data_IF_831018837715
#
_entry.id   IF_831018837715
#
_cell.length_a   1.000
_cell.length_b   1.000
_cell.length_c   1.000
_cell.angle_alpha   90.00
_cell.angle_beta   90.00
_cell.angle_gamma   90.00
#
_symmetry.space_group_name_H-M   'P 1'
#
loop_
_entity.id
_entity.type
_entity.pdbx_description
1 polymer ?
#
# COMPACT_ATOMS: atom_id res chain seq x y z
N UNK A 1 -69.07 -64.34 44.80
CA UNK A 1 -69.18 -64.05 42.83
C UNK A 1 -68.38 -62.74 43.22
N UNK A 2 -66.42 -62.67 42.98
CA UNK A 2 -65.80 -61.77 42.68
C UNK A 2 -65.55 -61.59 41.51
N UNK A 3 -66.10 -60.49 40.58
CA UNK A 3 -65.26 -60.03 39.40
C UNK A 3 -63.93 -59.71 38.94
N UNK A 4 -62.57 -60.27 39.27
CA UNK A 4 -61.28 -59.51 38.53
C UNK A 4 -61.85 -58.36 37.76
N UNK A 5 -61.34 -56.74 37.81
CA UNK A 5 -61.27 -56.57 37.06
C UNK A 5 -60.22 -55.91 36.68
N UNK A 6 -59.58 -56.57 34.99
CA UNK A 6 -58.14 -56.59 34.21
C UNK A 6 -57.98 -54.86 34.22
N UNK A 7 -57.16 -54.22 34.86
CA UNK A 7 -56.61 -52.88 34.30
C UNK A 7 -55.52 -53.23 33.02
N UNK A 8 -56.21 -52.36 32.13
CA UNK A 8 -55.38 -52.41 30.90
C UNK A 8 -54.40 -51.80 31.11
N UNK A 9 -53.17 -51.60 30.79
CA UNK A 9 -52.08 -50.96 30.75
C UNK A 9 -52.19 -49.96 29.65
N UNK A 10 -51.98 -48.82 29.69
CA UNK A 10 -51.89 -47.79 28.40
C UNK A 10 -50.77 -47.83 27.54
N UNK A 11 -50.61 -48.82 26.27
CA UNK A 11 -49.96 -48.72 25.67
C UNK A 11 -48.77 -47.42 25.22
N UNK A 12 -47.37 -47.79 25.37
CA UNK A 12 -46.29 -46.73 25.31
C UNK A 12 -46.37 -46.04 23.92
N UNK A 13 -46.76 -45.70 23.43
CA UNK A 13 -46.74 -44.71 21.83
C UNK A 13 -45.09 -44.27 21.92
N UNK A 14 -44.51 -45.54 21.18
CA UNK A 14 -42.77 -44.77 20.50
C UNK A 14 -42.99 -43.91 19.81
N UNK A 15 -41.96 -42.99 20.39
CA UNK A 15 -42.05 -41.32 19.27
C UNK A 15 -41.44 -41.99 17.61
N UNK A 16 -42.66 -41.94 16.69
CA UNK A 16 -41.96 -41.55 15.27
C UNK A 16 -41.05 -40.93 15.19
N UNK A 17 -39.60 -41.24 15.26
CA UNK A 17 -38.81 -40.66 13.94
C UNK A 17 -38.98 -40.07 12.85
N UNK A 18 -39.62 -39.22 12.35
CA UNK A 18 -39.50 -38.78 10.81
C UNK A 18 -38.35 -38.74 10.41
N UNK A 19 -38.09 -39.75 9.77
CA UNK A 19 -37.02 -39.54 8.88
C UNK A 19 -36.82 -38.69 7.91
N UNK A 20 -36.03 -37.63 8.05
CA UNK A 20 -36.24 -36.19 6.78
C UNK A 20 -35.82 -37.18 5.57
N UNK A 21 -36.39 -36.95 4.49
CA UNK A 21 -35.90 -37.43 3.15
C UNK A 21 -34.37 -37.26 2.48
N UNK A 22 -33.94 -38.05 2.31
CA UNK A 22 -32.15 -37.62 1.65
C UNK A 22 -32.76 -36.56 0.81
N UNK A 23 -33.54 -36.54 -0.12
CA UNK A 23 -33.54 -35.54 -0.82
C UNK A 23 -33.84 -33.94 -0.36
N UNK A 24 -34.26 -34.00 0.69
CA UNK A 24 -34.01 -32.70 1.58
C UNK A 24 -32.69 -31.94 2.22
N UNK A 25 -32.34 -33.39 2.40
CA UNK A 25 -30.67 -33.12 3.06
C UNK A 25 -29.99 -32.64 1.80
N UNK A 26 -30.24 -33.15 0.87
CA UNK A 26 -29.26 -32.60 -0.45
C UNK A 26 -29.26 -31.59 -0.95
N UNK A 27 -30.88 -30.83 -0.60
CA UNK A 27 -31.30 -29.47 -1.00
C UNK A 27 -30.45 -28.80 -0.53
N UNK A 28 -30.59 -28.99 1.26
CA UNK A 28 -30.31 -27.55 2.00
C UNK A 28 -28.57 -28.10 2.02
N UNK A 29 -28.13 -28.81 1.42
CA UNK A 29 -26.64 -28.65 1.47
C UNK A 29 -26.34 -27.57 0.28
N UNK A 30 -26.97 -27.83 -0.77
CA UNK A 30 -27.06 -26.98 -2.06
C UNK A 30 -27.27 -25.43 -2.13
N UNK A 31 -28.21 -25.28 -0.87
CA UNK A 31 -28.48 -24.15 -0.51
C UNK A 31 -27.45 -23.42 0.15
N UNK A 32 -27.07 -23.92 1.08
CA UNK A 32 -25.72 -23.28 1.90
C UNK A 32 -24.15 -23.30 1.23
N UNK A 33 -24.03 -24.06 0.07
CA UNK A 33 -23.04 -24.04 -0.52
C UNK A 33 -23.43 -22.89 -1.87
N UNK A 34 -24.73 -22.44 -1.69
CA UNK A 34 -24.58 -21.23 -2.79
C UNK A 34 -24.99 -19.85 -2.02
N UNK A 35 -25.47 -20.37 -0.30
CA UNK A 35 -25.65 -19.51 0.21
C UNK A 35 -24.03 -18.71 0.80
N UNK A 36 -23.11 -20.01 1.10
CA UNK A 36 -21.82 -19.81 0.79
C UNK A 36 -21.23 -19.04 -0.20
N UNK A 37 -20.95 -19.21 -1.05
CA UNK A 37 -20.45 -19.08 -2.64
C UNK A 37 -20.95 -17.00 -2.76
N UNK A 38 -22.44 -17.11 -2.41
CA UNK A 38 -22.67 -15.41 -2.53
C UNK A 38 -22.41 -14.61 -1.41
N UNK A 39 -21.83 -15.26 -0.26
CA UNK A 39 -21.74 -14.99 1.10
C UNK A 39 -19.86 -14.17 0.69
N UNK A 40 -19.32 -15.11 0.04
CA UNK A 40 -17.83 -14.94 -0.31
C UNK A 40 -17.71 -14.05 -1.50
N UNK A 41 -18.28 -13.82 -2.33
CA UNK A 41 -18.70 -13.14 -3.60
C UNK A 41 -18.74 -11.59 -3.16
N UNK A 42 -19.79 -11.61 -2.28
CA UNK A 42 -20.32 -9.66 -1.48
C UNK A 42 -19.18 -9.85 -0.76
N UNK A 43 -18.78 -10.36 0.16
CA UNK A 43 -17.65 -9.98 1.22
C UNK A 43 -16.38 -9.88 0.17
N UNK A 44 -15.88 -10.13 -1.10
CA UNK A 44 -14.65 -9.97 -1.83
C UNK A 44 -15.11 -8.46 -2.79
N UNK A 45 -16.18 -8.64 -2.84
CA UNK A 45 -16.40 -7.18 -3.53
C UNK A 45 -16.46 -6.03 -2.13
N UNK A 46 -17.01 -6.45 -1.49
CA UNK A 46 -16.85 -5.48 -0.54
C UNK A 46 -15.52 -4.99 -0.11
N UNK A 47 -14.67 -5.48 -0.09
CA UNK A 47 -12.94 -5.82 0.37
C UNK A 47 -12.56 -4.80 -1.10
N UNK A 48 -13.07 -5.29 -2.19
CA UNK A 48 -12.36 -4.50 -3.65
C UNK A 48 -13.02 -2.80 -3.85
N UNK A 49 -14.06 -2.57 -2.95
CA UNK A 49 -14.39 -1.17 -2.93
C UNK A 49 -14.07 -0.51 -2.04
N UNK A 50 -13.70 -1.46 -0.68
CA UNK A 50 -12.89 -0.50 0.23
C UNK A 50 -11.20 0.03 -0.10
N UNK A 51 -10.83 -0.61 -1.10
CA UNK A 51 -9.56 -1.00 -2.08
C UNK A 51 -9.32 -0.03 -2.85
N UNK A 52 -10.64 0.34 -3.93
CA UNK A 52 -10.94 1.15 -4.98
C UNK A 52 -11.60 2.59 -4.40
N UNK A 53 -11.92 2.74 -3.51
CA UNK A 53 -12.34 4.07 -2.85
C UNK A 53 -10.97 4.65 -2.09
N UNK A 54 -9.90 3.63 -1.66
CA UNK A 54 -9.03 4.36 -1.10
C UNK A 54 -7.50 4.61 -2.67
N UNK A 55 -8.70 5.01 -3.61
CA UNK A 55 -7.47 5.24 -5.33
C UNK A 55 -7.49 7.03 -4.55
N UNK A 56 -8.27 7.68 -3.76
CA UNK A 56 -7.98 9.37 -3.21
C UNK A 56 -6.40 9.73 -3.03
N UNK A 57 -5.31 9.71 -3.05
CA UNK A 57 -3.98 10.32 -2.31
C UNK A 57 -4.69 11.13 -1.82
N UNK A 58 -3.71 11.37 -1.00
CA UNK A 58 -3.49 12.13 0.36
C UNK A 58 -2.57 13.23 -0.53
N UNK A 59 -2.84 14.35 -0.73
CA UNK A 59 -2.02 15.80 -1.09
C UNK A 59 -1.66 16.44 -0.48
N UNK A 60 -0.37 16.72 0.18
CA UNK A 60 0.39 17.51 0.92
C UNK A 60 0.52 18.73 -0.25
N UNK A 61 0.48 19.89 -0.26
CA UNK A 61 1.08 21.56 -0.65
C UNK A 61 1.49 22.00 -0.01
N UNK A 62 2.81 22.70 -0.88
CA UNK A 62 3.45 23.73 0.24
C UNK A 62 3.46 24.56 -0.32
N UNK A 63 2.99 26.17 -0.07
CA UNK A 63 3.29 27.03 -0.90
C UNK A 63 4.43 27.96 -1.30
N UNK A 64 4.12 28.64 -2.14
CA UNK A 64 5.88 29.65 -2.52
C UNK A 64 6.30 30.36 -1.37
N UNK A 65 7.83 29.94 -0.42
CA UNK A 65 7.97 30.55 0.52
C UNK A 65 7.85 29.87 1.61
N UNK A 66 7.29 28.83 1.64
CA UNK A 66 6.72 28.09 3.04
C UNK A 66 7.80 26.50 2.89
N UNK A 67 8.26 26.00 4.11
CA UNK A 67 8.51 24.91 4.25
C UNK A 67 7.57 23.67 5.30
N UNK A 68 7.70 22.75 4.73
CA UNK A 68 6.60 21.84 5.66
C UNK A 68 7.51 20.36 5.69
N UNK A 69 7.30 20.09 6.85
CA UNK A 69 7.87 18.72 7.62
C UNK A 69 6.78 18.21 8.65
N UNK A 70 6.83 16.29 7.30
CA UNK A 70 5.58 15.49 7.76
C UNK A 70 6.39 14.63 8.17
N UNK A 71 5.92 13.41 8.66
CA UNK A 71 6.15 12.03 9.21
C UNK A 71 4.95 11.23 8.63
N UNK A 72 5.66 10.28 7.84
CA UNK A 72 4.35 9.45 6.69
C UNK A 72 4.11 8.12 8.16
N UNK A 73 2.93 7.76 7.31
CA UNK A 73 2.28 6.10 8.23
C UNK A 73 3.42 5.37 7.95
N UNK A 74 4.45 5.30 7.95
CA UNK A 74 5.71 4.50 8.01
C UNK A 74 6.98 5.25 8.62
N UNK A 75 7.06 5.96 9.64
CA UNK A 75 7.70 6.32 10.15
C UNK A 75 9.04 7.23 9.23
N UNK A 76 8.67 7.73 8.31
CA UNK A 76 9.44 8.03 7.22
C UNK A 76 9.07 9.86 7.72
N UNK A 77 10.29 10.43 7.79
CA UNK A 77 10.60 11.73 7.95
C UNK A 77 10.58 12.22 6.34
N UNK A 78 9.62 13.25 6.14
CA UNK A 78 9.89 14.61 4.79
C UNK A 78 9.69 15.76 5.09
N UNK A 79 10.85 16.67 4.54
CA UNK A 79 10.89 18.33 4.53
C UNK A 79 10.86 18.12 3.19
N UNK A 80 9.72 19.02 2.46
CA UNK A 80 9.30 19.39 1.86
C UNK A 80 9.66 20.80 1.24
N UNK A 81 10.06 21.27 0.17
CA UNK A 81 10.62 22.75 0.28
C UNK A 81 9.51 23.60 -0.81
N UNK A 82 9.47 24.50 -0.53
CA UNK A 82 8.52 25.41 -1.47
C UNK A 82 8.21 25.02 -2.33
N UNK A 83 6.88 25.36 -2.83
CA UNK A 83 6.00 25.04 -4.08
C UNK A 83 6.42 22.96 -4.60
N UNK A 84 6.51 22.85 -3.59
CA UNK A 84 6.44 20.77 -3.58
C UNK A 84 5.08 20.75 -3.53
N UNK A 85 4.67 19.53 -4.11
CA UNK A 85 3.70 18.86 -3.97
C UNK A 85 4.06 17.23 -3.98
N UNK A 86 3.97 16.76 -2.52
CA UNK A 86 3.65 14.51 -2.20
C UNK A 86 2.59 14.73 -2.46
N UNK A 87 2.30 13.48 -2.79
CA UNK A 87 1.05 12.16 -2.75
C UNK A 87 1.61 11.14 -2.45
N UNK A 88 0.67 10.72 -1.82
CA UNK A 88 0.72 9.38 -1.76
C UNK A 88 -1.14 8.61 -1.43
N UNK A 89 -1.10 7.44 -1.62
CA UNK A 89 -2.23 6.16 -1.31
C UNK A 89 -2.89 6.13 0.36
N UNK A 90 -3.91 6.26 0.23
CA UNK A 90 -4.51 5.29 1.61
C UNK A 90 -3.95 4.17 2.22
N UNK A 91 -3.39 3.45 1.33
CA UNK A 91 -2.46 2.18 1.57
C UNK A 91 -1.28 2.06 1.86
N UNK A 92 -0.67 3.16 1.73
CA UNK A 92 0.88 3.39 1.98
C UNK A 92 1.09 2.89 3.45
N UNK A 93 2.42 2.22 3.41
CA UNK A 93 2.91 1.76 4.45
C UNK A 93 2.47 0.13 5.03
N UNK A 94 0.86 -0.47 4.13
CA UNK A 94 0.76 -1.42 4.38
C UNK A 94 1.38 -2.75 3.38
N UNK A 95 1.22 -2.10 2.18
CA UNK A 95 1.64 -3.29 1.15
C UNK A 95 2.78 -2.58 0.38
N UNK A 96 2.60 -0.91 0.15
CA UNK A 96 3.63 -0.52 -0.49
C UNK A 96 3.73 0.89 0.10
N UNK A 97 4.97 1.49 -0.53
CA UNK A 97 5.45 2.63 0.45
C UNK A 97 6.05 3.58 -0.84
N UNK A 98 4.82 3.97 -1.93
CA UNK A 98 5.39 4.70 -2.99
C UNK A 98 4.27 6.03 -2.43
N UNK A 99 5.41 7.32 -3.29
CA UNK A 99 4.51 8.26 -2.89
C UNK A 99 5.08 9.30 -4.65
N UNK A 100 4.28 10.29 -4.99
CA UNK A 100 4.44 10.97 -6.21
C UNK A 100 5.38 12.38 -5.46
N UNK A 101 6.18 12.75 -5.95
CA UNK A 101 6.64 14.18 -5.39
C UNK A 101 7.06 14.87 -7.09
N UNK A 102 6.57 16.08 -6.74
CA UNK A 102 6.95 17.60 -7.75
C UNK A 102 7.29 18.78 -6.80
N UNK A 103 8.50 18.82 -7.33
CA UNK A 103 9.27 19.89 -6.32
C UNK A 103 10.46 19.03 -5.88
N UNK A 104 10.71 19.60 -4.26
CA UNK A 104 11.74 19.42 -3.96
C UNK A 104 11.75 18.94 -2.47
N UNK A 105 12.01 17.61 -2.54
CA UNK A 105 11.82 16.80 -0.95
C UNK A 105 12.91 16.10 -0.12
N UNK A 106 13.48 16.41 0.72
CA UNK A 106 14.49 15.66 1.72
C UNK A 106 13.73 14.91 2.44
N UNK A 107 14.12 13.22 2.19
CA UNK A 107 13.64 12.12 2.95
C UNK A 107 14.34 11.48 3.80
N UNK A 108 14.05 10.78 5.27
CA UNK A 108 15.09 10.37 6.19
C UNK A 108 13.76 9.16 6.55
N UNK A 109 14.03 8.03 5.07
CA UNK A 109 13.49 6.63 5.37
C UNK A 109 13.20 5.66 6.30
N UNK A 110 12.31 5.34 6.87
CA UNK A 110 12.06 4.13 7.64
C UNK A 110 12.76 3.20 7.25
N UNK A 111 13.32 2.33 7.86
CA UNK A 111 14.65 0.75 7.45
C UNK A 111 12.98 -0.18 7.20
N UNK A 112 13.16 -0.86 6.09
CA UNK A 112 12.33 -1.99 5.85
C UNK A 112 12.80 -2.18 4.64
N UNK A 113 13.72 -3.47 4.69
CA UNK A 113 14.19 -4.33 3.66
C UNK A 113 12.95 -4.96 2.80
N UNK A 114 11.92 -5.37 3.36
CA UNK A 114 10.74 -6.05 2.98
C UNK A 114 9.81 -5.25 1.85
N UNK A 115 9.64 -4.23 2.73
CA UNK A 115 9.08 -3.13 1.49
C UNK A 115 9.57 -2.50 0.88
N UNK A 116 10.33 -1.92 0.04
CA UNK A 116 10.85 -1.29 -0.54
C UNK A 116 10.34 0.19 -0.76
N UNK A 117 10.62 1.30 -0.63
CA UNK A 117 9.95 2.88 -0.53
C UNK A 117 10.61 3.20 -1.74
N UNK A 118 9.44 4.31 -2.43
CA UNK A 118 9.66 4.41 -3.80
C UNK A 118 9.31 6.47 -3.81
N UNK A 119 9.92 6.86 -4.51
CA UNK A 119 9.77 8.28 -4.56
C UNK A 119 9.76 8.17 -6.00
N UNK A 120 8.20 8.81 -6.89
CA UNK A 120 8.14 8.43 -8.36
C UNK A 120 8.01 10.11 -8.38
N UNK A 121 8.66 10.85 -9.50
CA UNK A 121 8.67 11.79 -10.50
C UNK A 121 8.01 11.34 -11.72
N UNK A 122 7.75 12.49 -12.18
CA UNK A 122 7.07 12.75 -13.76
C UNK A 122 8.19 12.18 -14.84
N UNK A 123 10.19 11.76 -14.62
CA UNK A 123 11.08 11.48 -15.30
C UNK A 123 11.78 10.38 -14.56
N UNK A 124 11.70 10.01 -13.51
CA UNK A 124 12.27 9.14 -12.58
C UNK A 124 12.07 8.59 -11.39
N UNK A 125 12.21 7.19 -11.19
CA UNK A 125 11.79 6.69 -9.72
C UNK A 125 12.68 6.44 -9.09
N UNK A 126 12.60 6.39 -7.76
CA UNK A 126 13.99 6.76 -6.79
C UNK A 126 13.48 5.17 -5.87
N UNK A 127 13.95 4.32 -5.58
CA UNK A 127 14.01 3.02 -4.92
C UNK A 127 15.07 2.78 -3.99
N UNK A 128 14.59 2.86 -2.75
CA UNK A 128 15.19 2.56 -1.17
C UNK A 128 14.71 2.06 -0.17
N UNK A 129 15.42 1.43 0.98
CA UNK A 129 14.79 0.23 1.75
C UNK A 129 15.59 1.00 3.24
N UNK A 130 15.76 2.33 3.16
CA UNK A 130 16.40 2.78 4.44
C UNK A 130 17.03 3.56 4.48
N UNK A 131 16.92 4.94 3.93
CA UNK A 131 18.04 5.99 3.43
C UNK A 131 17.88 7.34 3.31
N UNK A 132 18.54 8.22 3.78
CA UNK A 132 18.87 9.81 4.08
C UNK A 132 19.06 10.28 2.55
N UNK A 133 18.44 11.08 1.67
CA UNK A 133 18.41 11.52 0.63
C UNK A 133 17.78 12.75 -0.19
N UNK A 134 18.16 13.45 -0.84
CA UNK A 134 17.32 14.82 -1.34
C UNK A 134 16.63 14.98 -3.02
N UNK A 135 15.73 14.78 -3.33
CA UNK A 135 15.27 14.85 -4.59
C UNK A 135 14.68 16.05 -4.86
N UNK A 136 15.28 16.77 -5.75
CA UNK A 136 14.72 18.07 -6.53
C UNK A 136 13.82 17.64 -7.73
N UNK A 137 12.97 17.90 -7.90
CA UNK A 137 12.06 17.58 -9.38
C UNK A 137 10.72 18.95 -9.91
N UNK A 138 11.22 19.99 -9.59
CA UNK A 138 10.24 20.67 -10.45
C UNK A 138 10.02 20.52 -11.52
N UNK A 139 8.71 20.98 -12.08
CA UNK A 139 8.19 20.51 -13.50
C UNK A 139 8.82 21.66 -14.27
N UNK A 140 9.45 22.70 -13.67
CA UNK A 140 9.60 23.53 -14.84
C UNK A 140 11.80 24.07 -14.92
N UNK A 141 11.97 22.90 -14.46
CA UNK A 141 13.94 22.52 -14.16
C UNK A 141 13.68 21.79 -15.46
N UNK A 142 14.86 22.19 -15.86
CA UNK A 142 15.62 21.21 -16.79
C UNK A 142 16.08 19.69 -16.79
N UNK A 143 16.47 19.31 -15.38
CA UNK A 143 17.30 18.81 -14.34
C UNK A 143 16.34 18.21 -13.34
N UNK A 144 16.02 17.01 -13.05
CA UNK A 144 16.00 15.84 -11.69
C UNK A 144 17.15 15.72 -10.75
N UNK A 145 17.52 16.14 -9.73
CA UNK A 145 18.71 16.08 -9.04
C UNK A 145 18.42 14.84 -8.49
N UNK A 146 19.32 13.93 -8.19
CA UNK A 146 19.00 13.28 -6.77
C UNK A 146 20.34 12.83 -6.02
N UNK A 147 20.54 13.80 -4.46
CA UNK A 147 21.47 13.46 -3.85
C UNK A 147 21.06 12.27 -2.50
N UNK A 148 22.32 11.58 -2.64
CA UNK A 148 22.17 10.44 -1.69
C UNK A 148 23.42 10.63 -0.39
N UNK A 149 22.99 10.80 1.15
CA UNK A 149 23.42 11.29 2.28
C UNK A 149 24.23 10.08 2.95
N UNK A 150 22.78 8.96 3.22
CA UNK A 150 22.97 7.78 3.57
C UNK A 150 22.27 6.70 3.19
N UNK A 151 23.08 5.27 2.62
CA UNK A 151 22.52 4.00 2.65
C UNK A 151 22.68 3.86 0.90
N UNK A 152 21.60 3.83 0.33
CA UNK A 152 22.14 3.16 -1.37
C UNK A 152 20.61 3.64 -1.95
N UNK A 153 20.72 4.27 -3.04
CA UNK A 153 19.34 4.55 -4.10
C UNK A 153 19.51 4.02 -5.41
N UNK A 154 18.79 3.41 -6.20
CA UNK A 154 18.46 2.72 -7.18
C UNK A 154 17.44 3.34 -7.76
N UNK A 155 18.19 4.41 -9.11
CA UNK A 155 17.61 5.62 -9.43
C UNK A 155 17.19 4.97 -10.90
N UNK A 156 15.90 5.00 -11.50
CA UNK A 156 15.38 4.50 -13.02
C UNK A 156 14.56 5.85 -13.45
N UNK A 157 15.48 6.14 -14.80
CA UNK A 157 14.36 6.92 -15.91
C UNK A 157 13.92 5.98 -16.96
N UNK A 158 14.13 5.23 -17.33
CA UNK A 158 13.60 4.28 -17.94
C UNK A 158 13.30 2.57 -18.13
N UNK A 159 13.13 2.05 -18.43
CA UNK A 159 12.80 0.28 -18.56
C UNK A 159 14.95 -0.20 -18.46
N UNK A 160 15.46 0.52 -19.38
CA UNK A 160 16.69 0.21 -19.44
C UNK A 160 17.92 0.91 -18.74
N UNK A 161 17.33 2.14 -18.18
CA UNK A 161 18.51 3.24 -17.12
C UNK A 161 18.58 3.16 -15.82
N UNK A 162 19.22 2.19 -15.48
CA UNK A 162 19.24 2.48 -13.85
C UNK A 162 20.51 2.74 -13.57
N UNK A 163 20.71 3.34 -12.41
CA UNK A 163 21.62 3.89 -12.04
C UNK A 163 21.70 3.79 -10.12
N UNK A 164 22.77 3.34 -9.93
CA UNK A 164 22.90 3.23 -8.16
C UNK A 164 24.10 4.27 -7.75
N UNK A 165 23.64 5.02 -6.81
CA UNK A 165 24.33 5.86 -5.75
C UNK A 165 24.51 5.36 -4.37
N UNK A 166 25.60 6.08 -3.81
CA UNK A 166 26.29 5.44 -2.55
C UNK A 166 26.45 7.30 -1.97
N UNK A 167 26.79 7.13 -1.04
CA UNK A 167 26.72 8.04 0.00
C UNK A 167 27.90 8.83 -0.99
N UNK A 168 27.45 10.27 -0.33
CA UNK A 168 27.93 11.24 -0.81
C UNK A 168 27.77 11.28 -2.62
N UNK A 169 27.47 10.55 -3.65
CA UNK A 169 26.97 10.63 -4.78
C UNK A 169 25.68 11.70 -4.88
N UNK A 170 25.91 12.23 -6.35
CA UNK A 170 24.76 12.74 -7.10
C UNK A 170 24.23 12.35 -8.05
N UNK A 171 23.04 12.20 -8.30
CA UNK A 171 22.72 12.00 -9.93
C UNK A 171 22.35 13.20 -10.80
N UNK A 172 22.28 13.39 -11.27
CA UNK A 172 21.80 14.67 -12.37
C UNK A 172 20.73 14.01 -13.81
N UNK A 173 19.85 13.86 -13.92
CA UNK A 173 18.95 13.55 -14.76
C UNK A 173 18.28 14.40 -16.08
N UNK A 174 18.87 15.10 -17.05
CA UNK A 174 18.14 15.73 -18.29
C UNK A 174 17.56 15.65 -18.72
N UNK A 175 16.26 16.19 -18.60
CA UNK A 175 14.99 16.27 -19.14
C UNK A 175 14.79 16.30 -20.58
N UNK A 176 15.43 16.96 -20.54
CA UNK A 176 15.89 17.49 -22.80
C UNK A 176 16.19 16.52 -23.26
N UNK A 177 17.31 15.95 -22.39
CA UNK A 177 18.23 14.67 -23.63
C UNK A 177 17.61 13.28 -22.91
N UNK A 178 17.03 12.53 -21.78
CA UNK A 178 17.23 11.86 -21.54
C UNK A 178 18.04 11.14 -20.67
N UNK A 179 19.60 12.31 -20.32
CA UNK A 179 20.85 11.66 -20.64
C UNK A 179 20.89 11.54 -18.86
N UNK A 180 21.46 10.42 -18.11
CA UNK A 180 21.83 10.69 -16.60
C UNK A 180 23.22 10.49 -16.21
N UNK A 181 23.10 11.33 -15.35
CA UNK A 181 24.98 11.49 -15.22
C UNK A 181 25.51 11.61 -13.64
N UNK A 182 26.39 11.08 -13.20
CA UNK A 182 26.99 10.64 -11.77
C UNK A 182 27.70 11.29 -11.32
N UNK A 183 27.70 12.54 -10.08
CA UNK A 183 28.62 13.31 -9.58
C UNK A 183 29.03 12.88 -8.52
N UNK A 184 29.79 13.77 -7.89
CA UNK A 184 30.40 13.38 -6.45
C UNK A 184 29.46 14.78 -5.60
N UNK A 185 28.51 14.56 -4.85
CA UNK A 185 28.20 15.48 -4.23
C UNK A 185 29.06 16.07 -3.22
N UNK A 186 29.15 17.84 -3.39
CA UNK A 186 29.73 18.32 -3.08
C UNK A 186 28.89 19.54 -1.60
N UNK A 187 28.09 18.38 -1.17
CA UNK A 187 27.31 18.64 -0.19
C UNK A 187 28.06 18.79 1.26
N UNK A 188 28.45 20.27 1.34
CA UNK A 188 29.18 20.12 2.62
C UNK A 188 28.23 20.82 3.49
N UNK A 189 27.26 20.00 4.39
CA UNK A 189 26.67 20.39 5.72
C UNK A 189 27.78 21.52 6.53
N UNK A 190 27.62 22.56 6.05
CA UNK A 190 27.82 23.66 7.40
C UNK A 190 26.24 23.54 8.39
N UNK A 191 27.28 22.17 9.49
CA UNK A 191 26.43 22.42 11.06
C UNK A 191 25.86 23.91 11.30
#
# INVERSE_FOLDING_TARGET
TGIKERMTAPASSKPVRKLIPVWLKVAAAVILLIGCNYFWYTYTENLTEVYTNADSPYEIKVPAGSRTNIVLPDGTEVSLNAGSVLRYHRGFGIRERNVTLDGEGYFKVAKNAEVPFFVKTNDVQVQVVGTVFNVRAYDDDNYVMVSLLEGRVNLSASANSVMKLFPNEQALYNKNTGRMEKLLSLIHISE
#
